data_IF_854482900138
#
_entry.id   IF_854482900138
#
_cell.length_a   1.000
_cell.length_b   1.000
_cell.length_c   1.000
_cell.angle_alpha   90.00
_cell.angle_beta   90.00
_cell.angle_gamma   90.00
#
_symmetry.space_group_name_H-M   'P 1'
#
loop_
_entity.id
_entity.type
_entity.pdbx_description
1 polymer ?
#
# COMPACT_ATOMS: atom_id res chain seq x y z
N UNK A 1 7.60 -12.68 -9.01
CA UNK A 1 7.13 -13.50 -9.35
C UNK A 1 5.95 -13.65 -8.18
N UNK A 2 7.12 -13.63 -7.01
CA UNK A 2 5.79 -13.50 -5.60
C UNK A 2 4.19 -12.63 -5.76
N UNK A 3 4.77 -11.67 -6.26
CA UNK A 3 3.43 -10.48 -6.27
C UNK A 3 2.46 -11.15 -7.11
N UNK A 4 2.58 -11.58 -8.13
CA UNK A 4 1.97 -12.38 -9.11
C UNK A 4 0.93 -13.84 -8.35
N UNK A 5 1.87 -14.29 -7.87
CA UNK A 5 0.99 -15.48 -7.51
C UNK A 5 0.25 -14.86 -6.39
N UNK A 6 0.59 -14.08 -5.09
CA UNK A 6 -0.42 -13.46 -4.80
C UNK A 6 -1.98 -12.81 -4.98
N UNK A 7 -1.36 -12.28 -6.52
CA UNK A 7 -2.46 -11.69 -7.30
C UNK A 7 -3.15 -12.70 -7.37
N UNK A 8 -3.17 -13.45 -7.88
CA UNK A 8 -3.64 -14.81 -8.71
C UNK A 8 -4.56 -15.92 -7.20
N UNK A 9 -3.76 -15.54 -5.88
CA UNK A 9 -5.02 -15.98 -5.00
C UNK A 9 -5.73 -14.95 -4.27
N UNK A 10 -6.08 -13.87 -4.98
CA UNK A 10 -7.25 -12.48 -4.60
C UNK A 10 -8.61 -13.33 -4.53
N UNK A 11 -9.23 -13.03 -3.32
CA UNK A 11 -10.81 -13.47 -3.16
C UNK A 11 -11.04 -12.25 -4.92
N UNK A 12 -12.15 -13.19 -5.38
CA UNK A 12 -12.65 -12.30 -7.06
C UNK A 12 -13.41 -10.87 -7.09
N UNK A 13 -13.93 -10.65 -5.92
CA UNK A 13 -14.16 -9.24 -5.22
C UNK A 13 -12.87 -7.97 -5.87
N UNK A 14 -11.88 -8.67 -5.04
CA UNK A 14 -10.76 -7.85 -5.29
C UNK A 14 -10.05 -8.25 -6.12
N UNK A 15 -9.88 -9.46 -6.86
CA UNK A 15 -9.22 -8.99 -8.57
C UNK A 15 -10.27 -8.34 -9.39
N UNK A 16 -11.08 -8.61 -9.35
CA UNK A 16 -12.10 -7.93 -10.59
C UNK A 16 -12.41 -6.42 -10.03
N UNK A 17 -11.51 -5.47 -8.95
CA UNK A 17 -11.61 -4.12 -8.57
C UNK A 17 -10.34 -3.86 -9.13
N UNK A 18 -9.28 -4.74 -9.29
CA UNK A 18 -7.90 -4.14 -9.82
C UNK A 18 -7.77 -5.10 -11.74
N UNK A 19 -9.35 -5.38 -12.59
CA UNK A 19 -9.37 -5.36 -13.89
C UNK A 19 -8.79 -4.45 -15.01
N UNK A 20 -8.86 -3.35 -14.13
CA UNK A 20 -8.54 -1.64 -14.82
C UNK A 20 -6.54 -1.89 -15.10
N UNK A 21 -6.10 -2.59 -14.12
CA UNK A 21 -4.84 -2.16 -13.80
C UNK A 21 -4.06 -3.42 -13.66
N UNK A 22 -4.53 -4.77 -13.83
CA UNK A 22 -4.22 -5.78 -14.28
C UNK A 22 -4.49 -6.97 -15.04
N UNK A 23 -4.05 -7.47 -16.04
CA UNK A 23 -4.65 -8.57 -17.45
C UNK A 23 -3.87 -9.69 -15.99
N UNK A 24 -4.77 -10.70 -16.24
CA UNK A 24 -4.40 -12.10 -15.36
C UNK A 24 -3.36 -13.36 -16.07
N UNK A 25 -3.28 -12.78 -17.58
CA UNK A 25 -2.66 -14.26 -18.54
C UNK A 25 -0.99 -13.69 -18.93
N UNK A 26 -0.30 -12.73 -17.94
CA UNK A 26 1.14 -12.55 -18.35
C UNK A 26 1.64 -11.39 -16.51
N UNK A 27 2.17 -12.52 -16.28
CA UNK A 27 3.07 -11.94 -14.87
C UNK A 27 4.52 -11.08 -15.30
N UNK A 28 4.92 -11.20 -16.71
CA UNK A 28 5.25 -10.08 -17.45
C UNK A 28 5.13 -8.35 -17.65
N UNK A 29 3.46 -8.44 -17.77
CA UNK A 29 3.05 -7.42 -17.98
C UNK A 29 2.58 -6.79 -16.70
N UNK A 30 2.58 -7.68 -16.03
CA UNK A 30 1.77 -7.68 -14.28
C UNK A 30 2.97 -7.09 -13.60
N UNK A 31 4.17 -7.16 -13.91
CA UNK A 31 5.22 -6.60 -13.40
C UNK A 31 5.45 -5.22 -14.13
N UNK A 32 5.35 -4.86 -15.41
CA UNK A 32 5.48 -3.88 -15.94
C UNK A 32 4.62 -3.10 -15.97
N UNK A 33 3.47 -3.39 -15.67
CA UNK A 33 2.45 -2.02 -15.76
C UNK A 33 2.30 -1.84 -14.05
N UNK A 34 2.51 -3.10 -12.82
CA UNK A 34 2.41 -2.99 -11.62
C UNK A 34 3.33 -2.05 -11.07
N UNK A 35 4.23 -1.76 -12.02
CA UNK A 35 5.78 -0.70 -11.34
C UNK A 35 5.60 1.05 -11.76
N UNK A 36 4.43 1.08 -12.41
CA UNK A 36 4.45 2.39 -12.81
C UNK A 36 3.85 3.10 -12.26
N UNK A 37 4.88 4.68 -11.75
CA UNK A 37 4.05 5.24 -10.65
C UNK A 37 2.39 5.61 -10.46
N UNK A 38 1.78 5.88 -11.37
CA UNK A 38 0.48 5.83 -11.89
C UNK A 38 -0.15 4.75 -10.81
N UNK A 39 0.20 3.26 -11.52
CA UNK A 39 -0.46 2.33 -11.04
C UNK A 39 -0.17 1.85 -9.93
N UNK A 40 1.01 2.26 -9.39
CA UNK A 40 1.30 2.47 -7.56
C UNK A 40 0.36 2.81 -6.89
N UNK A 41 0.37 4.29 -7.43
CA UNK A 41 -0.57 5.11 -6.82
C UNK A 41 -2.06 4.41 -6.77
N UNK A 42 -2.75 3.97 -7.68
CA UNK A 42 -3.92 2.96 -7.68
C UNK A 42 -3.81 2.14 -7.20
N UNK A 43 -3.03 1.54 -6.79
CA UNK A 43 -2.75 0.20 -5.93
C UNK A 43 -3.14 0.36 -4.18
N UNK A 44 -2.07 1.53 -3.78
CA UNK A 44 -1.92 2.03 -2.74
C UNK A 44 -3.75 2.46 -2.11
N UNK A 45 -3.88 3.44 -2.97
CA UNK A 45 -5.73 3.79 -2.57
C UNK A 45 -6.42 2.79 -2.91
N UNK A 46 -6.74 1.80 -3.70
CA UNK A 46 -7.11 0.69 -3.85
C UNK A 46 -6.99 -0.44 -2.25
N UNK A 47 -5.99 -0.42 -2.03
CA UNK A 47 -5.50 -1.36 -0.44
C UNK A 47 -5.65 -0.62 0.73
N UNK A 48 -5.61 0.65 0.66
CA UNK A 48 -5.88 1.33 1.71
C UNK A 48 -7.87 1.44 1.77
N UNK A 49 -8.78 1.51 0.42
CA UNK A 49 -10.44 1.11 0.85
C UNK A 49 -10.54 0.01 1.31
N UNK A 50 -9.65 -1.32 0.71
CA UNK A 50 -10.29 -2.62 1.27
C UNK A 50 -9.80 -3.13 2.82
N UNK A 51 -8.76 -1.81 3.09
CA UNK A 51 -8.29 -2.23 4.53
C UNK A 51 -9.72 -1.55 5.44
N UNK A 52 -9.91 -0.05 4.91
CA UNK A 52 -10.95 0.19 5.54
C UNK A 52 -11.98 -0.34 5.47
N UNK A 53 -12.67 -1.19 4.64
CA UNK A 53 -13.44 -1.85 4.89
C UNK A 53 -13.95 -3.05 5.41
N UNK A 54 -12.62 -3.61 5.81
CA UNK A 54 -12.00 -4.89 6.20
C UNK A 54 -12.39 -5.66 5.84
N UNK A 55 -12.12 -5.78 3.71
CA UNK A 55 -12.52 -6.86 3.14
C UNK A 55 -11.44 -8.24 3.31
N UNK A 56 -11.81 -9.42 3.34
CA UNK A 56 -11.23 -10.86 2.89
C UNK A 56 -10.31 -10.29 2.14
N UNK A 57 -8.61 -10.55 2.53
CA UNK A 57 -8.21 -10.35 1.32
C UNK A 57 -6.98 -9.34 1.28
N UNK A 58 -7.08 -8.48 1.87
CA UNK A 58 -6.64 -6.83 2.15
C UNK A 58 -5.05 -6.87 2.40
N UNK A 59 -5.33 -7.72 3.15
CA UNK A 59 -3.34 -8.21 3.33
C UNK A 59 -2.94 -8.92 3.02
N UNK A 60 -3.62 -10.02 1.51
CA UNK A 60 -2.40 -10.16 0.27
C UNK A 60 -2.43 -8.39 -0.85
N UNK A 61 -3.66 -7.82 -0.60
CA UNK A 61 -2.85 -6.45 -1.42
C UNK A 61 -1.71 -5.85 -0.94
N UNK A 62 -1.67 -5.98 0.17
CA UNK A 62 -0.38 -5.31 1.22
C UNK A 62 0.90 -5.58 0.94
N UNK A 63 1.24 -7.06 0.67
CA UNK A 63 2.10 -7.90 0.02
C UNK A 63 2.56 -7.54 -1.05
N UNK A 64 1.15 -8.14 -2.25
CA UNK A 64 1.35 -7.26 -3.71
C UNK A 64 1.72 -5.95 -3.64
N UNK A 65 1.65 -4.88 -3.33
CA UNK A 65 1.93 -3.16 -2.59
C UNK A 65 3.42 -3.24 -2.72
N UNK A 66 3.85 -4.14 -2.10
CA UNK A 66 5.13 -3.92 -1.06
C UNK A 66 6.38 -4.66 -1.90
N UNK A 67 5.96 -5.69 -2.62
CA UNK A 67 6.51 -6.64 -3.38
C UNK A 67 6.64 -5.46 -5.03
N UNK A 68 5.71 -4.93 -5.43
CA UNK A 68 5.63 -3.93 -6.64
C UNK A 68 6.38 -2.78 -6.60
N UNK A 69 6.46 -1.96 -4.92
CA UNK A 69 7.01 -0.92 -4.57
C UNK A 69 8.14 -1.00 -4.65
N UNK A 70 8.96 -1.96 -3.96
CA UNK A 70 10.18 -2.29 -4.01
C UNK A 70 10.97 -2.28 -5.33
N UNK A 71 10.46 -2.81 -6.51
CA UNK A 71 11.01 -2.55 -7.91
C UNK A 71 11.06 -1.46 -8.40
N UNK A 72 9.56 -0.53 -7.60
CA UNK A 72 9.90 0.93 -8.24
C UNK A 72 10.67 1.87 -7.81
N UNK A 73 10.54 1.75 -6.13
CA UNK A 73 11.59 2.33 -5.32
C UNK A 73 12.73 2.24 -6.33
N UNK A 74 13.69 1.41 -7.11
CA UNK A 74 14.81 1.26 -7.50
C UNK A 74 14.95 2.25 -8.79
N UNK A 75 14.42 2.51 -9.25
CA UNK A 75 13.82 3.22 -10.30
C UNK A 75 13.67 4.63 -10.33
N UNK A 76 12.86 5.04 -8.93
CA UNK A 76 12.48 6.26 -8.75
C UNK A 76 13.29 7.06 -7.58
N UNK A 77 12.72 8.28 -6.93
CA UNK A 77 12.99 8.71 -5.35
C UNK A 77 12.58 8.28 -4.75
N UNK A 78 11.35 7.51 -4.64
CA UNK A 78 10.99 7.88 -3.64
C UNK A 78 10.79 5.94 -2.68
N UNK A 79 10.63 6.04 -1.79
CA UNK A 79 10.54 5.50 -0.42
C UNK A 79 10.08 5.09 0.09
N UNK A 80 9.36 3.99 1.04
CA UNK A 80 8.18 3.44 1.84
C UNK A 80 8.68 4.72 3.38
N UNK A 81 7.66 4.98 4.02
CA UNK A 81 7.61 6.13 5.14
C UNK A 81 8.61 5.01 6.09
N UNK A 82 9.32 5.15 6.76
CA UNK A 82 10.35 4.66 7.97
C UNK A 82 10.20 4.67 9.14
N UNK A 83 8.70 5.09 9.36
CA UNK A 83 7.58 4.96 10.70
C UNK A 83 8.12 3.76 11.76
N UNK A 84 7.87 3.57 12.87
CA UNK A 84 7.90 2.28 13.40
C UNK A 84 6.85 2.79 14.52
N UNK A 85 6.29 1.32 15.48
CA UNK A 85 5.69 1.39 16.30
C UNK A 85 5.81 1.97 17.27
N UNK A 86 5.48 2.62 18.31
CA UNK A 86 5.43 3.47 18.89
C UNK A 86 5.93 4.77 19.07
N UNK A 87 6.54 5.08 17.53
CA UNK A 87 6.55 6.77 17.45
C UNK A 87 5.39 7.39 17.52
N UNK A 88 5.13 8.75 17.82
CA UNK A 88 4.00 9.54 17.78
C UNK A 88 3.56 9.95 16.89
N UNK A 89 1.76 9.69 16.42
CA UNK A 89 0.95 10.41 15.93
C UNK A 89 1.11 11.61 14.99
N UNK A 90 1.59 11.37 13.54
CA UNK A 90 1.64 12.72 12.81
C UNK A 90 0.52 12.79 11.53
N UNK A 91 -0.19 13.48 11.59
CA UNK A 91 -1.44 13.75 11.14
C UNK A 91 -1.17 14.49 9.42
N UNK A 92 -0.07 14.96 9.57
CA UNK A 92 0.87 15.36 7.98
C UNK A 92 0.91 14.27 7.41
N UNK A 93 1.56 13.10 8.18
CA UNK A 93 2.08 11.96 7.61
C UNK A 93 1.49 10.67 7.63
N UNK A 94 0.40 10.82 9.00
CA UNK A 94 -0.13 9.70 9.11
C UNK A 94 -1.65 9.31 8.65
N UNK A 95 -2.50 8.60 8.57
CA UNK A 95 -4.17 8.68 8.19
C UNK A 95 -4.21 7.42 9.36
N UNK A 96 -5.16 7.82 10.21
CA UNK A 96 -5.89 6.95 11.33
C UNK A 96 -6.50 6.39 11.25
N UNK A 97 -6.29 4.62 11.18
CA UNK A 97 -7.37 3.68 10.48
C UNK A 97 -8.80 3.87 11.65
N UNK A 98 -10.09 3.87 11.14
CA UNK A 98 -11.22 3.80 11.87
C UNK A 98 -11.37 3.34 13.49
N UNK A 99 -10.77 2.34 13.23
CA UNK A 99 -11.06 1.07 14.66
C UNK A 99 -9.91 1.61 15.62
N UNK A 100 -9.23 2.74 15.16
CA UNK A 100 -8.52 3.14 16.45
C UNK A 100 -9.51 4.39 17.52
N UNK A 101 -8.97 3.90 18.49
CA UNK A 101 -10.29 4.34 19.67
C UNK A 101 -9.09 6.15 20.37
N UNK A 102 -8.40 6.36 20.02
CA UNK A 102 -7.48 7.45 20.36
C UNK A 102 -7.78 8.18 19.66
N UNK A 103 -7.78 9.93 19.25
CA UNK A 103 -6.95 11.03 18.53
C UNK A 103 -6.13 10.88 18.10
N UNK A 104 -5.09 10.84 19.57
CA UNK A 104 -3.23 10.95 19.48
C UNK A 104 -3.12 9.95 20.25
N UNK A 105 -1.46 9.93 20.50
CA UNK A 105 -0.96 8.96 21.25
C UNK A 105 0.30 8.32 19.97
N UNK A 106 0.79 7.21 20.56
CA UNK A 106 1.63 6.85 19.65
C UNK A 106 1.26 5.27 18.79
N UNK A 107 2.18 5.04 17.75
CA UNK A 107 1.25 3.95 16.77
C UNK A 107 1.38 3.21 17.60
N UNK A 108 0.52 2.01 17.54
CA UNK A 108 0.35 0.60 17.68
C UNK A 108 0.32 -0.65 17.08
N UNK A 109 0.34 -0.06 15.49
CA UNK A 109 0.25 -1.03 14.69
C UNK A 109 0.39 0.18 13.26
N UNK A 110 0.95 -0.73 12.22
CA UNK A 110 1.34 0.24 10.82
C UNK A 110 0.11 -0.93 9.97
N UNK A 111 -0.78 -0.95 9.26
CA UNK A 111 -1.48 -1.46 8.62
C UNK A 111 -0.94 -1.64 6.92
N UNK A 112 -0.91 -0.05 6.45
CA UNK A 112 -0.16 0.29 4.97
C UNK A 112 0.85 1.25 5.02
N UNK A 113 2.06 1.18 4.79
CA UNK A 113 3.14 2.17 4.75
C UNK A 113 3.15 2.97 3.59
N UNK A 114 2.88 4.34 3.63
CA UNK A 114 2.35 5.08 2.39
C UNK A 114 3.94 5.07 2.34
N UNK A 115 4.28 6.30 1.74
CA UNK A 115 5.90 6.83 0.91
C UNK A 115 5.85 7.97 0.80
N UNK A 116 7.22 8.85 0.46
CA UNK A 116 7.84 9.77 0.92
C UNK A 116 8.96 9.90 -0.65
N UNK A 117 8.82 10.99 -1.00
CA UNK A 117 10.08 11.42 -2.04
C UNK A 117 11.66 11.66 -1.07
N UNK A 118 12.63 10.78 -1.40
CA UNK A 118 13.44 10.47 -0.17
C UNK A 118 14.49 11.83 -0.30
N UNK A 119 14.59 12.73 -1.08
CA UNK A 119 15.31 13.94 -0.57
C UNK A 119 14.86 14.89 0.21
N UNK A 120 13.38 15.11 -0.38
CA UNK A 120 12.67 16.30 0.51
C UNK A 120 12.08 15.96 1.68
N UNK A 121 11.72 14.70 1.65
CA UNK A 121 10.93 14.14 2.31
C UNK A 121 9.33 14.48 2.42
N UNK A 122 8.73 15.15 1.13
CA UNK A 122 7.08 15.00 0.66
C UNK A 122 6.60 13.76 0.38
N UNK A 123 5.48 13.95 1.33
CA UNK A 123 4.30 12.90 1.64
C UNK A 123 3.40 12.59 0.14
N UNK A 124 3.88 11.41 -0.60
CA UNK A 124 3.01 11.15 -1.45
C UNK A 124 1.89 10.73 -1.76
N UNK A 125 1.78 9.08 -0.66
CA UNK A 125 0.82 8.62 0.59
C UNK A 125 1.24 8.89 1.88
N UNK A 126 0.27 8.85 2.40
CA UNK A 126 0.38 8.96 4.21
C UNK A 126 -0.02 7.80 4.92
N UNK A 127 1.51 7.39 5.31
CA UNK A 127 0.79 5.87 6.04
C UNK A 127 -0.03 5.50 6.84
N UNK A 128 -0.73 3.82 6.66
CA UNK A 128 -2.00 3.83 7.46
C UNK A 128 -1.67 2.83 8.66
N UNK A 129 -2.38 3.86 10.06
CA UNK A 129 -2.09 3.55 11.62
C UNK A 129 -2.88 2.91 11.74
N UNK A 130 -2.66 2.75 13.37
CA UNK A 130 -3.56 2.53 14.36
C UNK A 130 -3.17 2.68 15.80
N UNK A 131 -3.88 3.54 16.41
CA UNK A 131 -3.14 3.74 17.71
C UNK A 131 -4.07 3.22 19.30
#
# INVERSE_FOLDING_TARGET
MQAYELFLTLPPNLKQGLSNLFSENDPLAFLAIGTQGKNIEMLWDYTNNALKENKEGAQILVEIFYSLFGYYAKATPYKLDPLEVGQPYNPTKHQRHHSSLNASGNITQVLLRGYLHARNGEVKRQSIIKL
#
